data_IF_691868396370
#
_entry.id   IF_691868396370
#
_cell.length_a   1.000
_cell.length_b   1.000
_cell.length_c   1.000
_cell.angle_alpha   90.00
_cell.angle_beta   90.00
_cell.angle_gamma   90.00
#
_symmetry.space_group_name_H-M   'P 1'
#
loop_
_entity.id
_entity.type
_entity.pdbx_description
1 polymer ?
#
# COMPACT_ATOMS: atom_id res chain seq x y z
N UNK A 1 4.34 22.06 5.36
CA UNK A 1 5.27 22.88 5.24
C UNK A 1 5.72 24.32 6.10
N UNK A 2 6.25 24.48 7.03
CA UNK A 2 6.15 25.40 7.93
C UNK A 2 7.43 26.33 8.05
N UNK A 3 7.74 27.63 7.46
CA UNK A 3 8.26 28.44 6.92
C UNK A 3 8.82 29.13 8.30
N UNK A 4 10.11 28.82 8.75
CA UNK A 4 10.85 29.34 10.29
C UNK A 4 11.47 30.78 9.44
N UNK A 5 10.76 32.05 9.65
CA UNK A 5 11.63 32.84 9.40
C UNK A 5 12.39 33.39 10.26
N UNK A 6 14.09 33.22 10.43
CA UNK A 6 14.90 33.75 11.32
C UNK A 6 15.22 35.13 11.21
N UNK A 7 14.47 35.93 12.06
CA UNK A 7 13.96 37.99 12.02
C UNK A 7 15.44 38.11 12.85
N UNK A 8 16.74 38.40 11.96
CA UNK A 8 18.13 38.82 12.92
C UNK A 8 18.22 40.30 13.37
N UNK A 9 17.73 40.35 14.42
CA UNK A 9 17.27 41.66 15.45
C UNK A 9 18.96 41.82 15.49
N UNK A 10 20.01 42.83 14.95
CA UNK A 10 20.51 43.60 14.98
C UNK A 10 20.04 45.01 15.81
N UNK A 11 19.99 44.92 16.83
CA UNK A 11 19.32 46.39 17.55
C UNK A 11 20.70 46.62 18.56
N UNK A 12 21.72 47.35 18.16
CA UNK A 12 22.94 47.99 19.07
C UNK A 12 23.64 49.29 18.51
N UNK A 13 22.83 50.10 17.81
CA UNK A 13 23.80 51.55 17.67
C UNK A 13 22.76 52.35 18.18
N UNK A 14 22.90 52.81 19.49
CA UNK A 14 21.98 53.75 20.66
C UNK A 14 22.84 55.45 20.13
N UNK A 15 22.19 56.11 19.78
CA UNK A 15 22.91 57.68 19.18
C UNK A 15 22.93 58.60 20.48
N UNK A 16 24.59 58.58 20.69
CA UNK A 16 25.10 59.14 21.56
C UNK A 16 24.51 60.64 21.62
N UNK A 17 23.23 61.17 22.42
CA UNK A 17 22.54 62.19 22.60
C UNK A 17 23.61 63.58 22.67
N UNK A 18 24.20 64.42 22.34
CA UNK A 18 24.97 65.78 22.53
C UNK A 18 23.60 66.58 23.32
N UNK A 19 23.78 66.45 24.80
CA UNK A 19 23.28 67.42 25.51
C UNK A 19 23.95 68.72 24.81
N UNK A 20 22.55 69.79 24.32
CA UNK A 20 23.12 71.15 24.55
C UNK A 20 22.53 71.36 26.20
N UNK A 21 23.60 72.44 26.23
CA UNK A 21 23.33 73.56 27.22
C UNK A 21 23.67 75.17 27.00
N UNK A 22 22.37 75.70 26.52
CA UNK A 22 22.01 76.48 26.58
C UNK A 22 21.99 76.86 28.36
N UNK A 23 22.32 77.74 29.03
CA UNK A 23 22.68 79.28 29.17
C UNK A 23 23.66 79.56 30.35
N UNK A 24 24.00 80.61 30.60
CA UNK A 24 24.40 81.91 31.61
C UNK A 24 25.51 83.06 31.30
N UNK A 25 25.18 84.63 31.57
CA UNK A 25 25.84 85.70 30.99
C UNK A 25 26.83 85.47 32.57
N UNK A 26 27.58 86.31 31.97
CA UNK A 26 28.76 86.92 33.47
C UNK A 26 29.28 86.60 34.37
N UNK A 27 30.61 86.79 33.92
CA UNK A 27 31.91 86.78 34.80
C UNK A 27 33.38 87.51 34.26
N UNK A 28 33.23 88.86 33.90
CA UNK A 28 34.73 88.97 33.71
C UNK A 28 36.30 88.62 34.78
N UNK A 29 36.50 87.78 34.30
CA UNK A 29 37.82 87.47 35.17
C UNK A 29 39.45 87.33 34.49
N UNK A 30 40.11 88.55 34.44
CA UNK A 30 40.85 88.38 34.15
C UNK A 30 42.51 87.32 34.34
N UNK A 31 43.19 87.11 33.64
CA UNK A 31 44.21 86.96 33.61
C UNK A 31 44.58 85.28 34.35
N UNK A 32 45.27 84.58 33.34
CA UNK A 32 46.53 83.74 33.22
C UNK A 32 46.97 82.38 34.38
N UNK A 33 45.94 81.64 33.94
CA UNK A 33 46.02 80.08 33.92
C UNK A 33 45.77 79.48 33.21
N UNK A 34 45.84 79.19 31.95
CA UNK A 34 44.61 78.67 30.69
C UNK A 34 45.27 77.52 29.94
N UNK A 35 47.14 77.33 30.24
CA UNK A 35 47.70 76.70 29.36
C UNK A 35 48.29 75.36 30.11
N UNK A 36 47.82 75.05 31.62
CA UNK A 36 47.77 73.49 31.04
C UNK A 36 46.42 72.61 31.28
N UNK A 37 45.23 73.17 31.68
CA UNK A 37 44.02 73.01 30.90
C UNK A 37 43.37 72.21 29.87
N UNK A 38 44.15 72.80 28.52
CA UNK A 38 44.17 72.77 27.29
C UNK A 38 45.13 71.59 27.39
N UNK A 39 46.11 71.37 27.66
CA UNK A 39 47.12 69.94 27.05
C UNK A 39 46.30 68.83 27.53
N UNK A 40 46.06 69.03 29.18
CA UNK A 40 45.17 67.43 29.54
C UNK A 40 44.04 67.55 28.74
N UNK A 41 42.99 68.31 28.08
CA UNK A 41 42.32 68.08 26.77
C UNK A 41 42.17 67.71 25.40
N UNK A 42 43.44 67.72 25.29
CA UNK A 42 44.34 67.16 23.96
C UNK A 42 44.82 65.78 24.27
N UNK A 43 45.43 65.37 25.50
CA UNK A 43 45.78 64.16 25.93
C UNK A 43 44.42 63.18 26.23
N UNK A 44 43.38 63.65 26.62
CA UNK A 44 42.27 63.32 26.73
C UNK A 44 41.58 62.48 25.44
N UNK A 45 41.42 63.77 24.16
CA UNK A 45 40.85 63.51 22.99
C UNK A 45 41.78 62.32 22.19
N UNK A 46 42.99 62.56 22.43
CA UNK A 46 43.97 61.63 21.72
C UNK A 46 43.59 59.98 22.38
N UNK A 47 43.61 60.49 23.86
CA UNK A 47 43.55 59.03 24.53
C UNK A 47 42.27 58.38 24.31
N UNK A 48 40.87 59.12 23.52
CA UNK A 48 39.95 58.84 23.54
C UNK A 48 39.66 58.11 21.86
N UNK A 49 40.47 58.74 20.95
CA UNK A 49 40.80 58.39 19.66
C UNK A 49 41.29 57.21 19.37
N UNK A 50 42.07 56.77 20.25
CA UNK A 50 43.08 55.71 20.41
C UNK A 50 42.28 54.07 20.71
N UNK A 51 41.44 54.46 21.88
CA UNK A 51 40.61 53.83 22.26
C UNK A 51 39.55 53.39 21.33
N UNK A 52 38.66 54.52 20.54
CA UNK A 52 37.86 54.59 19.92
C UNK A 52 38.55 53.72 18.18
N UNK A 53 39.60 53.31 18.05
CA UNK A 53 40.66 52.99 17.08
C UNK A 53 41.04 51.36 17.10
N UNK A 54 40.66 51.48 18.47
CA UNK A 54 41.20 50.17 18.95
C UNK A 54 39.86 49.29 19.44
N UNK A 55 38.52 50.04 19.08
CA UNK A 55 37.38 49.08 19.68
C UNK A 55 37.22 49.12 17.65
N UNK A 56 37.32 50.02 17.33
CA UNK A 56 37.01 49.77 15.81
C UNK A 56 37.93 48.32 15.15
N UNK A 57 38.85 47.79 15.33
CA UNK A 57 39.63 46.87 14.61
C UNK A 57 39.25 46.11 15.66
N UNK A 58 38.70 46.04 16.87
CA UNK A 58 38.39 44.66 17.61
C UNK A 58 37.07 44.46 17.07
N UNK A 59 36.10 45.45 16.42
CA UNK A 59 34.46 45.58 15.84
C UNK A 59 34.96 44.37 14.76
N UNK A 60 35.62 44.93 13.82
CA UNK A 60 35.79 44.41 12.78
C UNK A 60 36.54 43.23 12.73
N UNK A 61 37.83 42.97 13.48
CA UNK A 61 38.06 41.76 13.71
C UNK A 61 37.13 40.55 14.28
N UNK A 62 36.39 41.11 15.28
CA UNK A 62 34.94 40.30 15.51
C UNK A 62 34.03 40.01 14.00
N UNK A 63 33.54 40.98 13.94
CA UNK A 63 32.55 40.95 12.26
C UNK A 63 33.20 40.05 11.32
N UNK A 64 34.55 39.95 11.11
CA UNK A 64 35.45 39.00 9.72
C UNK A 64 35.03 37.71 10.46
N UNK A 65 35.39 37.51 12.02
CA UNK A 65 35.34 35.97 12.51
C UNK A 65 33.84 35.94 12.80
N UNK A 66 32.64 36.59 12.51
CA UNK A 66 30.94 36.20 12.49
C UNK A 66 31.14 35.64 10.92
N UNK A 67 31.34 36.25 10.35
CA UNK A 67 31.53 36.01 8.75
C UNK A 67 31.45 35.01 8.30
N UNK A 68 32.84 34.64 8.46
CA UNK A 68 33.81 33.27 8.61
C UNK A 68 32.74 31.93 9.38
N UNK A 69 32.19 32.33 10.57
CA UNK A 69 31.51 31.14 10.92
C UNK A 69 30.27 31.39 10.48
N UNK A 70 29.81 32.15 9.89
CA UNK A 70 28.25 32.06 9.20
C UNK A 70 28.51 31.55 7.60
N UNK A 71 29.92 31.88 6.99
CA UNK A 71 29.86 31.00 5.98
C UNK A 71 30.25 29.49 6.40
N UNK A 72 30.92 29.37 6.93
CA UNK A 72 31.36 28.23 7.36
C UNK A 72 29.66 26.56 7.96
N UNK A 73 29.27 27.96 8.55
CA UNK A 73 27.98 26.73 8.73
C UNK A 73 26.86 26.91 7.87
N UNK A 74 26.35 28.08 6.85
CA UNK A 74 25.81 27.87 5.69
C UNK A 74 26.32 26.54 4.72
N UNK A 75 27.94 26.16 4.74
CA UNK A 75 28.26 25.22 4.22
C UNK A 75 28.19 23.74 4.42
N UNK A 76 28.08 23.66 6.03
CA UNK A 76 28.12 22.94 6.98
C UNK A 76 26.21 21.92 6.51
N UNK A 77 25.23 23.36 6.38
CA UNK A 77 23.94 23.53 6.11
C UNK A 77 23.50 22.55 4.83
N UNK A 78 24.42 23.44 3.53
CA UNK A 78 24.11 23.28 2.53
C UNK A 78 24.24 21.55 1.98
N UNK A 79 25.44 21.18 2.72
CA UNK A 79 25.94 19.66 2.82
C UNK A 79 25.55 18.76 3.42
N UNK A 80 24.74 18.80 4.74
CA UNK A 80 23.59 18.33 5.13
C UNK A 80 22.41 18.20 4.03
N UNK A 81 22.18 19.27 3.21
CA UNK A 81 20.97 19.11 2.85
C UNK A 81 21.04 18.26 2.31
N UNK A 82 22.04 18.46 1.09
CA UNK A 82 22.25 17.57 -0.22
C UNK A 82 22.52 16.67 0.28
N UNK A 83 23.23 15.64 0.71
CA UNK A 83 23.18 14.50 1.36
C UNK A 83 22.00 13.60 1.81
N UNK A 84 21.75 14.40 2.77
CA UNK A 84 20.24 14.64 2.98
C UNK A 84 18.53 14.23 2.22
N UNK A 85 18.55 15.16 0.81
CA UNK A 85 18.18 15.12 -0.62
C UNK A 85 18.54 13.46 -1.30
N UNK A 86 19.67 13.69 -1.13
CA UNK A 86 20.33 12.03 -1.97
C UNK A 86 19.81 11.19 -1.21
N UNK A 87 19.77 10.86 -0.03
CA UNK A 87 19.53 9.99 1.00
C UNK A 87 17.90 9.93 0.93
N UNK A 88 16.79 10.65 0.65
CA UNK A 88 15.68 11.07 0.16
C UNK A 88 15.69 10.26 -0.83
N UNK A 89 16.04 10.64 -1.98
CA UNK A 89 15.48 10.37 -3.90
C UNK A 89 16.22 8.80 -3.50
N UNK A 90 17.68 8.14 -3.25
CA UNK A 90 17.67 7.11 -2.95
C UNK A 90 16.60 5.73 -2.22
N UNK A 91 16.22 6.42 -1.11
CA UNK A 91 14.91 5.69 -0.56
C UNK A 91 13.61 5.37 -0.98
N UNK A 92 13.49 6.59 -1.67
CA UNK A 92 12.31 6.48 -2.85
C UNK A 92 12.59 5.58 -4.12
N UNK A 93 13.44 5.80 -4.80
CA UNK A 93 13.52 4.84 -5.35
C UNK A 93 13.31 3.38 -5.26
N UNK A 94 14.43 2.85 -4.01
CA UNK A 94 14.38 1.71 -3.31
C UNK A 94 12.83 1.28 -3.06
N UNK A 95 12.04 2.62 -2.42
CA UNK A 95 10.68 1.55 -2.30
C UNK A 95 10.11 1.45 -3.76
N UNK A 96 10.14 2.38 -4.79
CA UNK A 96 9.33 2.46 -6.14
C UNK A 96 9.73 1.22 -6.78
N UNK A 97 11.05 0.65 -6.98
CA UNK A 97 11.79 -0.73 -7.45
C UNK A 97 10.90 -1.95 -6.75
N UNK A 98 10.71 -1.24 -4.95
CA UNK A 98 10.13 -3.12 -4.39
C UNK A 98 8.59 -3.07 -4.59
N UNK A 99 8.29 -1.68 -4.62
CA UNK A 99 6.49 -2.12 -5.04
C UNK A 99 6.26 -2.61 -6.19
N UNK A 100 7.21 -2.01 -7.48
CA UNK A 100 6.75 -2.60 -8.84
C UNK A 100 7.50 -4.68 -8.66
N UNK A 101 8.11 -4.93 -8.16
CA UNK A 101 8.42 -5.97 -7.99
C UNK A 101 7.65 -6.74 -7.12
N UNK A 102 7.14 -6.02 -6.21
CA UNK A 102 5.83 -6.67 -5.24
C UNK A 102 4.29 -7.06 -6.30
N UNK A 103 3.82 -5.86 -6.96
CA UNK A 103 3.01 -5.72 -8.58
C UNK A 103 3.17 -7.10 -9.07
N UNK A 104 4.41 -7.19 -9.46
CA UNK A 104 4.12 -8.63 -10.66
C UNK A 104 4.07 -9.56 -9.73
N UNK A 105 5.21 -10.32 -8.26
CA UNK A 105 4.89 -11.32 -7.91
C UNK A 105 3.75 -11.33 -7.29
N UNK A 106 2.58 -10.24 -6.96
CA UNK A 106 1.18 -10.71 -6.61
C UNK A 106 0.38 -11.17 -8.24
N UNK A 107 0.86 -10.15 -9.50
CA UNK A 107 0.28 -11.08 -10.24
C UNK A 107 0.37 -12.20 -10.90
N UNK A 108 1.56 -12.73 -10.83
CA UNK A 108 1.92 -13.74 -10.90
C UNK A 108 1.31 -15.03 -9.73
N UNK A 109 1.57 -14.63 -8.47
CA UNK A 109 0.63 -15.20 -7.58
C UNK A 109 -1.18 -15.39 -7.83
N UNK A 110 -1.17 -14.42 -8.50
CA UNK A 110 -2.57 -14.27 -8.30
C UNK A 110 -3.43 -15.35 -9.14
N UNK A 111 -2.43 -15.46 -10.76
CA UNK A 111 -2.81 -16.18 -12.17
C UNK A 111 -2.36 -17.83 -11.53
N UNK A 112 -1.77 -18.19 -10.76
CA UNK A 112 -0.97 -19.45 -9.88
C UNK A 112 -2.33 -19.80 -9.07
N UNK A 113 -2.93 -18.91 -7.80
CA UNK A 113 -3.94 -19.17 -7.34
C UNK A 113 -5.07 -19.51 -8.42
N UNK A 114 -5.67 -18.66 -9.12
CA UNK A 114 -6.98 -19.27 -10.19
C UNK A 114 -6.22 -20.45 -11.26
N UNK A 115 -5.52 -21.08 -11.48
CA UNK A 115 -4.92 -21.85 -12.27
C UNK A 115 -4.95 -23.12 -11.35
N UNK A 116 -4.91 -22.75 -9.98
CA UNK A 116 -5.00 -23.64 -8.98
C UNK A 116 -6.86 -24.29 -8.61
N UNK A 117 -7.28 -23.23 -8.94
CA UNK A 117 -9.04 -23.16 -8.46
C UNK A 117 -9.40 -24.13 -9.42
N UNK A 118 -8.89 -23.56 -10.98
CA UNK A 118 -9.46 -24.01 -12.14
C UNK A 118 -9.41 -26.00 -11.93
N UNK A 119 -8.21 -25.99 -12.03
CA UNK A 119 -7.39 -27.84 -12.14
C UNK A 119 -8.37 -28.43 -10.83
N UNK A 120 -8.91 -27.90 -9.75
CA UNK A 120 -9.32 -28.37 -8.77
C UNK A 120 -10.71 -28.65 -8.84
N UNK A 121 -11.42 -28.07 -9.49
CA UNK A 121 -12.82 -27.79 -10.06
C UNK A 121 -12.76 -28.91 -11.33
N UNK A 122 -12.20 -28.77 -12.84
CA UNK A 122 -12.26 -29.96 -13.71
C UNK A 122 -11.86 -31.46 -12.69
N UNK A 123 -10.44 -31.60 -12.09
CA UNK A 123 -10.49 -33.01 -11.17
C UNK A 123 -11.93 -32.95 -10.74
N UNK A 124 -12.77 -32.31 -9.48
CA UNK A 124 -13.68 -32.66 -9.34
C UNK A 124 -14.80 -32.93 -10.24
N UNK A 125 -14.72 -32.20 -11.35
CA UNK A 125 -16.13 -32.75 -12.37
C UNK A 125 -15.59 -34.14 -12.94
N UNK A 126 -14.46 -34.45 -13.32
CA UNK A 126 -14.23 -35.58 -13.80
C UNK A 126 -14.16 -36.58 -13.05
N UNK A 127 -14.37 -36.71 -11.53
CA UNK A 127 -14.32 -37.41 -10.48
C UNK A 127 -16.03 -38.12 -10.74
N UNK A 128 -16.98 -36.81 -11.16
CA UNK A 128 -18.65 -37.16 -10.41
C UNK A 128 -18.66 -37.38 -12.07
N UNK A 129 -18.03 -37.14 -13.36
CA UNK A 129 -18.39 -37.72 -14.33
C UNK A 129 -18.15 -39.51 -14.40
N UNK A 130 -17.17 -40.06 -13.71
CA UNK A 130 -16.75 -41.45 -13.97
C UNK A 130 -18.30 -41.85 -12.59
N UNK A 131 -18.54 -41.41 -11.55
CA UNK A 131 -19.87 -41.91 -11.01
C UNK A 131 -20.95 -42.16 -11.65
N UNK A 132 -21.23 -40.58 -12.57
CA UNK A 132 -22.81 -40.83 -13.78
C UNK A 132 -22.49 -42.18 -14.66
N UNK A 133 -21.22 -42.25 -15.46
CA UNK A 133 -21.36 -43.41 -16.06
C UNK A 133 -21.58 -44.59 -15.19
N UNK A 134 -20.71 -44.85 -14.00
CA UNK A 134 -21.05 -46.08 -13.73
C UNK A 134 -22.51 -46.09 -12.92
N UNK A 135 -22.93 -45.44 -12.76
CA UNK A 135 -24.45 -45.21 -12.34
C UNK A 135 -24.87 -45.95 -13.61
N UNK A 136 -24.91 -45.07 -14.86
CA UNK A 136 -25.55 -45.30 -16.17
C UNK A 136 -25.16 -47.00 -16.47
N UNK A 137 -24.53 -47.41 -16.33
CA UNK A 137 -23.91 -49.11 -16.51
C UNK A 137 -24.41 -49.47 -15.78
N UNK A 138 -24.33 -49.52 -14.26
CA UNK A 138 -25.44 -50.10 -13.27
C UNK A 138 -26.69 -50.27 -12.87
N UNK A 139 -27.50 -49.30 -13.86
CA UNK A 139 -28.62 -49.31 -14.23
C UNK A 139 -29.07 -49.47 -15.59
N UNK A 140 -27.94 -50.00 -16.47
CA UNK A 140 -28.41 -50.93 -17.53
C UNK A 140 -28.28 -52.53 -17.16
N UNK A 141 -27.25 -52.61 -16.87
CA UNK A 141 -27.11 -54.41 -15.84
C UNK A 141 -28.21 -54.26 -15.13
N UNK A 142 -29.13 -53.71 -14.26
CA UNK A 142 -30.30 -54.33 -13.88
C UNK A 142 -31.04 -53.91 -14.12
N UNK A 143 -31.76 -52.76 -15.17
CA UNK A 143 -32.50 -53.13 -16.03
C UNK A 143 -32.47 -54.68 -17.04
N UNK A 144 -31.42 -55.29 -17.33
CA UNK A 144 -31.46 -55.99 -18.38
C UNK A 144 -31.95 -57.38 -17.48
N UNK A 145 -31.57 -57.26 -16.04
CA UNK A 145 -31.86 -57.91 -15.17
C UNK A 145 -33.09 -58.43 -14.57
N UNK A 146 -34.37 -57.00 -15.50
CA UNK A 146 -35.55 -57.02 -14.75
C UNK A 146 -35.48 -56.56 -13.64
N UNK A 147 -34.54 -56.05 -12.84
CA UNK A 147 -34.35 -55.63 -11.50
C UNK A 147 -35.43 -54.21 -11.18
N UNK A 148 -34.98 -53.48 -12.22
CA UNK A 148 -35.68 -52.66 -12.14
C UNK A 148 -36.30 -52.14 -12.91
N UNK A 149 -37.75 -51.49 -12.66
CA UNK A 149 -38.77 -50.86 -13.55
C UNK A 149 -38.62 -50.00 -14.48
N UNK A 150 -39.40 -50.28 -15.33
CA UNK A 150 -39.40 -49.18 -16.83
C UNK A 150 -39.29 -47.81 -16.04
N UNK A 151 -40.20 -47.45 -15.39
CA UNK A 151 -40.57 -46.37 -15.14
C UNK A 151 -39.41 -45.63 -13.97
N UNK A 152 -38.93 -46.69 -13.22
CA UNK A 152 -37.42 -46.11 -12.60
C UNK A 152 -36.20 -45.83 -13.32
N UNK A 153 -36.31 -46.65 -14.00
CA UNK A 153 -34.87 -46.02 -15.31
C UNK A 153 -34.68 -44.79 -15.73
N UNK A 154 -36.40 -44.73 -16.26
CA UNK A 154 -36.41 -43.36 -17.02
C UNK A 154 -36.27 -42.09 -16.03
N UNK A 155 -36.51 -42.42 -14.61
CA UNK A 155 -36.32 -41.54 -13.52
C UNK A 155 -34.69 -40.90 -13.54
N UNK A 156 -34.20 -42.50 -13.36
CA UNK A 156 -32.48 -42.09 -12.76
C UNK A 156 -31.80 -41.53 -14.23
N UNK A 157 -32.66 -41.74 -15.44
CA UNK A 157 -31.90 -41.72 -16.93
C UNK A 157 -31.96 -40.00 -16.37
N UNK A 158 -33.26 -39.39 -16.13
CA UNK A 158 -33.59 -38.17 -16.21
C UNK A 158 -32.55 -37.39 -14.85
N UNK A 159 -32.36 -37.61 -13.76
CA UNK A 159 -31.57 -37.52 -12.99
C UNK A 159 -30.01 -37.58 -12.97
N UNK A 160 -29.66 -38.44 -13.94
CA UNK A 160 -28.26 -38.47 -14.57
C UNK A 160 -28.09 -37.28 -15.60
N UNK A 161 -28.79 -37.48 -16.34
CA UNK A 161 -28.97 -36.08 -17.35
C UNK A 161 -29.30 -34.37 -16.82
N UNK A 162 -29.61 -34.61 -15.41
CA UNK A 162 -30.01 -33.48 -14.79
C UNK A 162 -28.38 -33.08 -14.18
N UNK A 163 -28.09 -34.14 -13.64
CA UNK A 163 -26.25 -34.42 -13.13
C UNK A 163 -25.51 -33.45 -14.35
N UNK A 164 -25.04 -33.94 -15.62
CA UNK A 164 -24.54 -34.10 -16.67
C UNK A 164 -24.61 -32.44 -17.07
N UNK A 165 -25.60 -31.83 -17.21
CA UNK A 165 -25.96 -30.32 -17.11
C UNK A 165 -25.60 -29.69 -16.10
N UNK A 166 -25.43 -29.88 -15.37
CA UNK A 166 -25.32 -29.16 -13.89
C UNK A 166 -23.46 -29.06 -14.08
N UNK A 167 -22.96 -30.41 -14.33
CA UNK A 167 -21.37 -30.31 -15.02
C UNK A 167 -20.88 -29.76 -16.10
N UNK A 168 -21.33 -29.85 -17.34
CA UNK A 168 -21.28 -28.32 -18.17
C UNK A 168 -21.67 -27.00 -17.79
N UNK A 169 -23.03 -26.87 -17.60
CA UNK A 169 -22.30 -25.47 -16.36
C UNK A 169 -21.16 -25.01 -15.74
N UNK A 170 -21.41 -26.00 -14.78
CA UNK A 170 -19.63 -26.00 -14.10
C UNK A 170 -18.15 -25.97 -14.56
N UNK A 171 -18.31 -26.78 -15.80
CA UNK A 171 -16.57 -26.67 -17.09
C UNK A 171 -16.95 -25.42 -17.14
N UNK A 172 -18.22 -24.31 -18.00
CA UNK A 172 -17.82 -23.10 -18.43
C UNK A 172 -17.62 -22.00 -17.19
N UNK A 173 -17.59 -22.23 -15.63
CA UNK A 173 -17.35 -21.65 -14.81
C UNK A 173 -16.03 -21.81 -14.46
N UNK A 174 -15.71 -23.27 -14.62
CA UNK A 174 -14.17 -23.31 -14.75
C UNK A 174 -13.17 -22.62 -15.43
N UNK A 175 -13.76 -22.51 -16.69
CA UNK A 175 -12.73 -21.54 -17.98
C UNK A 175 -13.09 -19.98 -17.53
N UNK A 176 -14.12 -19.41 -16.92
CA UNK A 176 -13.94 -18.39 -16.68
C UNK A 176 -12.92 -17.73 -15.74
N UNK A 177 -12.95 -18.50 -14.10
CA UNK A 177 -12.30 -18.58 -13.37
C UNK A 177 -10.45 -18.13 -13.98
N UNK A 178 -9.74 -18.38 -14.83
CA UNK A 178 -8.91 -17.80 -15.17
C UNK A 178 -8.86 -16.43 -16.43
N UNK A 179 -9.84 -16.53 -17.22
CA UNK A 179 -10.36 -15.05 -17.89
C UNK A 179 -10.03 -14.05 -16.87
N UNK A 180 -11.27 -14.40 -16.00
CA UNK A 180 -11.72 -13.13 -14.88
C UNK A 180 -9.97 -13.15 -14.35
N UNK A 181 -9.19 -13.88 -13.71
CA UNK A 181 -8.38 -13.34 -13.19
C UNK A 181 -7.03 -13.16 -13.71
N UNK A 182 -7.00 -13.53 -15.38
CA UNK A 182 -6.72 -12.10 -16.14
C UNK A 182 -6.92 -10.84 -15.97
N UNK A 183 -8.54 -10.65 -16.13
CA UNK A 183 -9.06 -9.82 -16.27
C UNK A 183 -8.86 -8.43 -15.58
N UNK A 184 -8.43 -9.26 -14.33
CA UNK A 184 -8.63 -8.58 -13.08
C UNK A 184 -7.44 -7.91 -12.91
N UNK A 185 -5.98 -8.66 -12.89
CA UNK A 185 -4.73 -8.32 -13.57
C UNK A 185 -4.65 -6.74 -14.48
N UNK A 186 -5.09 -6.70 -15.64
CA UNK A 186 -4.95 -5.71 -16.17
C UNK A 186 -5.87 -4.51 -15.71
N UNK A 187 -7.26 -4.53 -14.67
CA UNK A 187 -7.75 -3.82 -14.01
C UNK A 187 -7.10 -2.86 -13.15
N UNK A 188 -7.50 -1.67 -13.16
CA UNK A 188 -7.21 -0.50 -11.97
C UNK A 188 -7.94 -0.89 -11.02
N UNK A 189 -8.59 -1.53 -10.49
CA UNK A 189 -8.80 -1.64 -9.21
C UNK A 189 -8.49 -3.74 -8.82
N UNK A 190 -7.61 -4.12 -9.42
CA UNK A 190 -7.25 -5.68 -9.20
C UNK A 190 -8.21 -5.97 -7.71
N UNK A 191 -8.30 -5.79 -6.64
CA UNK A 191 -9.15 -6.17 -5.65
C UNK A 191 -10.43 -6.57 -6.02
N UNK A 192 -11.15 -5.57 -6.51
CA UNK A 192 -12.74 -5.37 -6.52
C UNK A 192 -13.11 -6.29 -7.55
N UNK A 193 -12.19 -6.18 -8.76
CA UNK A 193 -11.74 -7.20 -9.60
C UNK A 193 -11.66 -8.78 -9.54
N UNK A 194 -10.76 -9.13 -8.29
CA UNK A 194 -10.52 -10.07 -7.69
C UNK A 194 -11.93 -11.13 -6.87
N UNK A 195 -12.75 -10.25 -6.45
CA UNK A 195 -13.96 -10.49 -6.12
C UNK A 195 -14.86 -11.27 -6.89
N UNK A 196 -14.97 -11.22 -8.47
CA UNK A 196 -15.93 -11.64 -9.58
C UNK A 196 -14.95 -13.05 -9.40
N UNK A 197 -13.84 -12.88 -9.54
CA UNK A 197 -13.00 -14.28 -9.73
C UNK A 197 -13.13 -15.43 -8.48
N UNK A 198 -14.10 -14.96 -7.58
CA UNK A 198 -14.34 -15.40 -6.54
C UNK A 198 -15.68 -16.49 -6.53
N UNK A 199 -16.64 -15.12 -7.26
CA UNK A 199 -17.74 -15.35 -7.10
C UNK A 199 -18.17 -16.51 -7.54
N UNK A 200 -17.34 -16.87 -9.20
CA UNK A 200 -17.76 -17.31 -10.67
C UNK A 200 -16.68 -18.84 -9.83
N UNK A 201 -16.03 -19.07 -8.78
CA UNK A 201 -15.27 -20.32 -8.62
C UNK A 201 -16.46 -20.58 -7.50
N UNK A 202 -17.18 -20.13 -6.60
CA UNK A 202 -18.18 -20.20 -5.85
C UNK A 202 -19.16 -20.99 -6.73
N UNK A 203 -20.10 -20.32 -7.57
CA UNK A 203 -20.69 -20.57 -8.45
C UNK A 203 -20.11 -22.11 -9.32
N UNK A 204 -18.91 -22.49 -9.89
CA UNK A 204 -19.03 -23.61 -10.46
C UNK A 204 -18.58 -24.47 -9.02
N UNK A 205 -18.39 -24.25 -7.64
CA UNK A 205 -18.39 -25.25 -6.73
C UNK A 205 -20.20 -25.74 -6.26
N UNK A 206 -20.89 -24.92 -6.31
CA UNK A 206 -22.17 -25.01 -6.27
C UNK A 206 -23.09 -25.79 -7.19
N UNK A 207 -22.52 -25.73 -8.78
CA UNK A 207 -23.19 -26.93 -9.24
C UNK A 207 -22.65 -28.23 -9.36
N UNK A 208 -20.93 -28.46 -8.69
CA UNK A 208 -20.38 -29.67 -8.80
C UNK A 208 -21.51 -30.19 -7.46
N UNK A 209 -21.59 -29.99 -6.57
CA UNK A 209 -22.60 -29.80 -5.61
C UNK A 209 -24.07 -30.46 -5.64
N UNK A 210 -24.69 -29.46 -6.85
CA UNK A 210 -26.18 -30.26 -7.21
C UNK A 210 -25.84 -31.28 -8.60
N UNK A 211 -25.08 -31.33 -9.13
CA UNK A 211 -24.21 -32.47 -9.97
C UNK A 211 -24.44 -33.35 -8.71
N UNK A 212 -23.63 -34.01 -8.05
CA UNK A 212 -23.17 -35.17 -7.16
C UNK A 212 -24.80 -35.31 -6.32
N UNK A 213 -25.30 -34.27 -6.09
CA UNK A 213 -26.80 -34.43 -4.76
C UNK A 213 -27.74 -35.34 -6.17
N UNK A 214 -27.35 -34.67 -7.71
CA UNK A 214 -28.02 -35.58 -8.27
C UNK A 214 -27.64 -37.06 -8.51
N UNK A 215 -26.60 -37.16 -8.91
CA UNK A 215 -26.28 -38.75 -8.79
C UNK A 215 -26.40 -39.45 -7.91
N UNK A 216 -26.52 -38.72 -6.42
CA UNK A 216 -26.98 -39.61 -4.79
C UNK A 216 -28.46 -39.64 -5.01
N UNK A 217 -28.99 -39.21 -5.68
CA UNK A 217 -31.03 -39.10 -5.79
C UNK A 217 -30.92 -40.56 -6.68
N UNK A 218 -30.16 -40.62 -7.83
CA UNK A 218 -29.86 -41.16 -8.87
C UNK A 218 -29.80 -42.83 -8.15
N UNK A 219 -28.80 -42.71 -7.75
CA UNK A 219 -28.42 -44.34 -6.48
C UNK A 219 -29.46 -44.72 -6.12
N UNK A 220 -30.13 -44.02 -4.90
CA UNK A 220 -31.61 -44.28 -3.88
C UNK A 220 -32.58 -44.47 -4.60
N UNK A 221 -32.83 -44.10 -6.19
CA UNK A 221 -33.79 -44.64 -6.63
C UNK A 221 -33.55 -46.47 -7.40
N UNK A 222 -32.62 -46.53 -7.39
CA UNK A 222 -31.85 -47.83 -7.96
C UNK A 222 -31.99 -48.62 -7.26
N UNK A 223 -31.41 -48.20 -5.70
CA UNK A 223 -31.14 -49.10 -3.94
C UNK A 223 -32.84 -49.31 -4.10
N UNK A 224 -33.84 -48.31 -3.82
CA UNK A 224 -35.22 -48.39 -3.55
C UNK A 224 -35.62 -49.76 -4.84
N UNK A 225 -35.59 -49.56 -5.79
CA UNK A 225 -36.14 -50.71 -6.95
C UNK A 225 -35.97 -51.85 -6.67
N UNK A 226 -34.33 -52.24 -6.19
CA UNK A 226 -33.95 -53.79 -5.75
C UNK A 226 -34.23 -54.14 -4.40
N UNK A 227 -35.02 -53.48 -3.69
CA UNK A 227 -35.40 -54.13 -2.52
C UNK A 227 -36.70 -54.01 -2.12
N UNK A 228 -37.56 -53.36 -3.15
CA UNK A 228 -38.70 -53.84 -3.68
C UNK A 228 -39.19 -55.32 -4.42
N UNK A 229 -37.69 -55.29 -5.42
CA UNK A 229 -37.89 -56.97 -6.19
C UNK A 229 -37.54 -57.94 -5.01
N UNK A 230 -36.83 -58.00 -4.12
CA UNK A 230 -36.52 -59.05 -3.12
C UNK A 230 -37.71 -59.14 -2.09
N UNK A 231 -38.49 -57.97 -1.73
CA UNK A 231 -39.34 -58.39 -0.79
C UNK A 231 -40.65 -58.88 -1.62
N UNK A 232 -41.10 -58.83 -3.13
CA UNK A 232 -41.64 -59.88 -3.89
C UNK A 232 -41.68 -61.54 -3.58
N UNK A 233 -40.46 -61.62 -3.57
CA UNK A 233 -40.08 -62.92 -3.48
C UNK A 233 -40.46 -63.96 -2.32
N UNK A 234 -40.34 -63.16 -1.40
CA UNK A 234 -40.26 -63.93 -0.20
C UNK A 234 -41.87 -64.40 0.48
N UNK A 235 -42.88 -63.93 0.11
CA UNK A 235 -44.16 -64.34 0.20
C UNK A 235 -44.70 -65.63 -0.46
N UNK A 236 -43.77 -67.49 0.31
CA UNK A 236 -44.62 -68.43 -0.48
C UNK A 236 -45.18 -68.96 1.27
N UNK A 237 -46.20 -69.22 0.90
CA UNK A 237 -47.38 -69.27 2.06
C UNK A 237 -46.80 -70.85 2.88
#
# INVERSE_FOLDING_TARGET
MKKISIILAIALLAPIAIVKAETTEGATVTGAVQKPLIMRAEDRVNKVEERVEQRKENIDAKVKKIEEKTEAKKAKIDERASSTKERIENKAEKIEKKIEVRKEANKVKALELAKRAERKITAAIGRIEILANRVTERLNILAGKGVVKAETKTQVELKLAEAINFLTEAKTFAVRITEEANSSIASSTPKEAFKSTKEVAKEAENRIKEAHAKVVEAVAMIKASAEEKTKSATTTP
#
